data_IF_524855167713
#
_entry.id   IF_524855167713
#
_cell.length_a   1.000
_cell.length_b   1.000
_cell.length_c   1.000
_cell.angle_alpha   90.00
_cell.angle_beta   90.00
_cell.angle_gamma   90.00
#
_symmetry.space_group_name_H-M   'P 1'
#
loop_
_entity.id
_entity.type
_entity.pdbx_description
1 polymer ?
#
# COMPACT_ATOMS: atom_id res chain seq x y z
N UNK A 1 9.02 62.90 5.18
CA UNK A 1 8.16 62.04 4.24
C UNK A 1 8.12 60.93 4.94
N UNK A 2 6.95 60.23 5.35
CA UNK A 2 6.88 58.98 6.06
C UNK A 2 7.12 58.05 5.68
N UNK A 3 7.92 56.69 5.65
CA UNK A 3 8.27 55.53 4.73
C UNK A 3 6.66 54.19 5.54
N UNK A 4 5.45 54.55 4.90
CA UNK A 4 4.65 53.44 4.99
C UNK A 4 5.05 52.38 4.75
N UNK A 5 5.71 51.40 6.42
CA UNK A 5 5.58 49.93 5.96
C UNK A 5 4.29 49.48 5.40
N UNK A 6 4.48 48.68 4.31
CA UNK A 6 3.44 47.78 3.70
C UNK A 6 2.78 46.44 4.36
N UNK A 7 1.65 46.37 4.53
CA UNK A 7 1.34 45.51 5.12
C UNK A 7 1.47 43.80 4.88
N UNK A 8 2.26 42.72 5.63
CA UNK A 8 2.37 41.78 4.80
C UNK A 8 1.37 41.31 5.07
N UNK A 9 1.23 40.44 3.88
CA UNK A 9 -0.47 39.83 3.17
C UNK A 9 -0.02 38.42 3.89
N UNK A 10 -1.51 38.74 5.03
CA UNK A 10 -1.95 37.70 5.43
C UNK A 10 -1.63 36.05 4.71
N UNK A 11 -1.42 34.74 6.23
CA UNK A 11 -0.93 33.65 5.55
C UNK A 11 -1.98 33.24 4.55
N UNK A 12 -1.97 32.32 3.17
CA UNK A 12 -2.83 31.71 2.66
C UNK A 12 -3.25 30.69 3.07
N UNK A 13 -4.91 30.54 3.80
CA UNK A 13 -4.92 29.66 4.29
C UNK A 13 -5.44 28.42 3.62
N UNK A 14 -4.61 27.53 3.61
CA UNK A 14 -4.47 26.08 2.54
C UNK A 14 -5.22 25.24 3.01
N UNK A 15 -6.31 24.97 1.67
CA UNK A 15 -7.41 24.31 2.12
C UNK A 15 -7.16 22.40 2.77
N UNK A 16 -7.46 22.37 4.01
CA UNK A 16 -7.35 21.02 4.28
C UNK A 16 -8.00 19.76 3.24
N UNK A 17 -6.96 19.24 2.67
CA UNK A 17 -7.28 18.56 1.75
C UNK A 17 -7.64 17.17 2.18
N UNK A 18 -8.64 16.79 1.75
CA UNK A 18 -9.64 15.73 1.67
C UNK A 18 -8.46 14.11 0.98
N UNK A 19 -8.06 14.25 0.94
CA UNK A 19 -6.73 13.07 0.32
C UNK A 19 -6.20 12.18 1.51
N UNK A 20 -6.71 10.71 1.33
CA UNK A 20 -6.26 9.68 2.43
C UNK A 20 -4.46 9.57 2.31
N UNK A 21 -4.00 9.95 3.84
CA UNK A 21 -2.84 10.18 4.07
C UNK A 21 -2.02 8.94 3.55
N UNK A 22 -1.22 8.99 2.73
CA UNK A 22 -0.52 8.02 2.10
C UNK A 22 0.68 7.35 3.16
N UNK A 23 1.10 6.77 3.47
CA UNK A 23 2.42 6.27 3.70
C UNK A 23 3.77 5.74 2.80
N UNK A 24 4.89 5.96 3.09
CA UNK A 24 5.27 5.75 1.72
C UNK A 24 6.20 4.68 2.43
N UNK A 25 6.33 3.72 1.60
CA UNK A 25 7.12 2.30 1.64
C UNK A 25 8.55 1.96 1.36
N UNK A 26 9.65 1.70 1.72
CA UNK A 26 11.07 1.50 0.63
C UNK A 26 10.82 0.25 1.36
N UNK A 27 11.03 -1.21 0.04
CA UNK A 27 11.88 -2.15 0.04
C UNK A 27 12.38 -2.54 -1.28
N UNK A 28 13.47 -3.68 -1.02
CA UNK A 28 14.12 -4.55 -2.12
C UNK A 28 13.53 -5.76 -2.69
N UNK A 29 13.61 -5.81 -3.94
CA UNK A 29 13.03 -6.50 -4.65
C UNK A 29 14.26 -7.44 -5.69
N UNK A 30 14.07 -9.15 -5.91
CA UNK A 30 15.13 -9.50 -6.52
C UNK A 30 14.78 -8.42 -7.83
N UNK A 31 15.83 -8.49 -8.40
CA UNK A 31 16.00 -7.67 -10.12
C UNK A 31 15.44 -8.52 -11.11
N UNK A 32 15.95 -9.81 -10.99
CA UNK A 32 14.95 -10.84 -12.08
C UNK A 32 13.32 -10.43 -12.39
N UNK A 33 12.84 -10.29 -11.37
CA UNK A 33 11.43 -10.07 -11.08
C UNK A 33 10.90 -8.94 -11.38
N UNK A 34 11.95 -7.74 -10.95
CA UNK A 34 11.37 -6.74 -11.68
C UNK A 34 11.40 -6.41 -12.94
N UNK A 35 12.13 -7.36 -13.57
CA UNK A 35 12.64 -7.22 -14.89
C UNK A 35 11.34 -7.76 -15.75
N UNK A 36 10.64 -8.75 -15.00
CA UNK A 36 9.40 -9.70 -15.60
C UNK A 36 8.81 -8.97 -15.40
N UNK A 37 8.12 -8.37 -14.49
CA UNK A 37 6.92 -7.33 -14.07
C UNK A 37 7.15 -6.30 -14.84
N UNK A 38 8.27 -5.55 -15.28
CA UNK A 38 7.92 -4.28 -15.80
C UNK A 38 7.48 -4.51 -17.42
N UNK A 39 8.38 -6.20 -18.14
CA UNK A 39 8.11 -6.23 -19.10
C UNK A 39 6.46 -6.79 -19.45
N UNK A 40 5.17 -7.12 -18.35
CA UNK A 40 4.34 -7.59 -18.30
C UNK A 40 3.33 -6.11 -17.82
N UNK A 41 3.83 -5.32 -17.33
CA UNK A 41 3.39 -3.75 -17.20
C UNK A 41 3.16 -2.94 -18.49
N UNK A 42 4.37 -3.36 -19.19
CA UNK A 42 4.64 -2.52 -20.66
C UNK A 42 3.47 -3.22 -21.89
N UNK A 43 3.26 -4.66 -21.30
CA UNK A 43 2.08 -5.64 -22.95
C UNK A 43 1.05 -4.75 -22.16
N UNK A 44 0.83 -4.84 -20.55
CA UNK A 44 -0.82 -3.83 -20.18
C UNK A 44 -1.17 -2.85 -20.24
N UNK A 45 -0.38 -1.87 -20.73
CA UNK A 45 -0.11 -0.45 -20.69
C UNK A 45 -0.35 0.21 -19.23
N UNK A 46 0.28 -0.65 -18.61
CA UNK A 46 0.36 -0.20 -16.84
C UNK A 46 1.59 0.87 -16.29
N UNK A 47 1.68 2.11 -16.20
CA UNK A 47 2.43 2.54 -15.49
C UNK A 47 3.32 1.78 -14.20
N UNK A 48 4.66 2.11 -14.01
CA UNK A 48 5.13 1.71 -13.25
C UNK A 48 4.35 1.51 -11.38
N UNK A 49 4.58 2.52 -11.25
CA UNK A 49 3.43 2.95 -9.85
C UNK A 49 2.22 1.95 -9.91
N UNK A 50 1.41 2.02 -10.77
CA UNK A 50 0.18 1.17 -10.74
C UNK A 50 0.64 -0.69 -10.76
N UNK A 51 1.79 -0.39 -11.08
CA UNK A 51 1.80 -2.13 -10.87
C UNK A 51 2.62 -2.57 -9.60
N UNK A 52 3.25 -0.83 -9.74
CA UNK A 52 3.30 -1.57 -7.61
C UNK A 52 2.51 -1.64 -6.93
N UNK A 53 1.74 -0.42 -6.97
CA UNK A 53 0.23 -0.97 -6.28
C UNK A 53 -0.55 -2.06 -6.48
N UNK A 54 -0.46 -2.26 -7.44
CA UNK A 54 -1.22 -3.72 -8.05
C UNK A 54 -0.71 -5.17 -6.81
N UNK A 55 0.57 -5.16 -7.00
CA UNK A 55 1.60 -5.88 -6.24
C UNK A 55 1.07 -5.88 -4.64
N UNK A 56 1.86 -4.68 -3.81
CA UNK A 56 0.93 -4.64 -2.94
C UNK A 56 -0.13 -4.92 -2.65
N UNK A 57 -1.64 -4.60 -3.16
CA UNK A 57 -3.01 -4.60 -2.80
C UNK A 57 -2.99 -6.33 -3.37
N UNK A 58 -2.97 -6.92 -4.36
CA UNK A 58 -3.50 -8.34 -4.66
C UNK A 58 -2.39 -9.17 -4.05
N UNK A 59 -1.01 -8.67 -4.04
CA UNK A 59 -0.11 -9.40 -3.13
C UNK A 59 -0.20 -9.94 -1.45
N UNK A 60 -0.91 -8.76 -0.92
CA UNK A 60 -1.59 -8.79 0.22
C UNK A 60 -2.76 -9.31 0.44
N UNK A 61 -3.93 -9.24 -0.71
CA UNK A 61 -4.89 -9.94 -0.38
C UNK A 61 -4.49 -11.77 -0.57
N UNK A 62 -3.47 -11.93 -1.56
CA UNK A 62 -3.34 -13.50 -1.57
C UNK A 62 -2.69 -13.77 -0.15
N UNK A 63 -1.73 -13.34 0.45
CA UNK A 63 -0.48 -13.53 1.64
C UNK A 63 -2.37 -13.86 2.83
N UNK A 64 -2.84 -12.75 2.97
CA UNK A 64 -4.16 -12.96 3.78
C UNK A 64 -5.00 -14.45 3.43
N UNK A 65 -5.61 -13.99 2.80
CA UNK A 65 -6.00 -15.32 2.32
C UNK A 65 -5.69 -16.77 2.97
N UNK A 66 -4.23 -16.68 2.36
CA UNK A 66 -3.93 -18.17 2.41
C UNK A 66 -2.94 -18.19 4.31
N UNK A 67 -2.99 -17.03 4.98
CA UNK A 67 -2.68 -17.03 6.14
C UNK A 67 -4.08 -17.30 7.06
N UNK A 68 -4.88 -16.64 6.30
CA UNK A 68 -6.55 -17.22 7.38
C UNK A 68 -7.44 -18.62 6.83
N UNK A 69 -6.87 -19.34 5.88
CA UNK A 69 -6.96 -20.38 5.61
C UNK A 69 -5.99 -21.26 6.49
N UNK A 70 -4.88 -20.88 6.82
CA UNK A 70 -3.86 -21.77 8.00
C UNK A 70 -4.10 -21.39 9.57
N UNK A 71 -4.79 -20.51 9.70
CA UNK A 71 -5.02 -19.90 11.10
C UNK A 71 -6.34 -20.96 11.51
N UNK A 72 -7.23 -20.80 10.23
CA UNK A 72 -8.69 -21.68 10.48
C UNK A 72 -8.50 -23.21 10.75
N UNK A 73 -7.76 -23.57 9.93
CA UNK A 73 -7.17 -24.93 9.40
C UNK A 73 -7.14 -24.92 10.93
N UNK A 74 -5.54 -24.08 11.81
CA UNK A 74 -5.02 -25.12 12.79
C UNK A 74 -5.94 -24.94 14.12
N UNK A 75 -7.32 -23.66 13.86
CA UNK A 75 -8.38 -23.56 14.64
C UNK A 75 -9.27 -24.66 15.02
N UNK A 76 -9.04 -25.51 13.59
CA UNK A 76 -10.28 -26.54 13.28
C UNK A 76 -9.49 -28.08 13.93
N UNK A 77 -8.38 -27.76 13.93
CA UNK A 77 -7.58 -28.98 14.16
C UNK A 77 -7.43 -29.25 15.97
N UNK A 78 -7.22 -28.03 16.39
CA UNK A 78 -7.42 -27.73 18.15
C UNK A 78 -8.63 -28.21 18.46
N UNK A 79 -9.81 -27.34 17.94
CA UNK A 79 -11.06 -28.13 18.56
C UNK A 79 -11.34 -29.36 18.11
N UNK A 80 -10.85 -29.96 17.31
CA UNK A 80 -10.87 -31.35 16.98
C UNK A 80 -10.25 -32.74 17.92
N UNK A 81 -8.80 -31.99 18.55
CA UNK A 81 -7.96 -32.81 19.50
C UNK A 81 -8.65 -32.96 21.17
N UNK A 82 -9.73 -31.23 21.06
CA UNK A 82 -10.32 -31.15 22.36
C UNK A 82 -11.75 -31.81 22.14
N UNK A 83 -11.95 -32.67 20.99
CA UNK A 83 -13.55 -32.71 21.12
C UNK A 83 -13.46 -34.79 21.02
N UNK A 84 -12.27 -34.83 20.64
CA UNK A 84 -12.04 -36.51 20.80
C UNK A 84 -11.65 -37.06 22.40
N UNK A 85 -12.62 -38.09 22.93
CA UNK A 85 -12.48 -38.44 24.53
C UNK A 85 -11.16 -39.37 24.73
#
# INVERSE_FOLDING_TARGET
>A
MTNEAMPLEAPIDMPETDAPKMEVVKFSVPAPLLEEARELAKAEGWKPAELDRIFWERGFAAYAEGSNKRGVNRNLRKQRSEESP
#
